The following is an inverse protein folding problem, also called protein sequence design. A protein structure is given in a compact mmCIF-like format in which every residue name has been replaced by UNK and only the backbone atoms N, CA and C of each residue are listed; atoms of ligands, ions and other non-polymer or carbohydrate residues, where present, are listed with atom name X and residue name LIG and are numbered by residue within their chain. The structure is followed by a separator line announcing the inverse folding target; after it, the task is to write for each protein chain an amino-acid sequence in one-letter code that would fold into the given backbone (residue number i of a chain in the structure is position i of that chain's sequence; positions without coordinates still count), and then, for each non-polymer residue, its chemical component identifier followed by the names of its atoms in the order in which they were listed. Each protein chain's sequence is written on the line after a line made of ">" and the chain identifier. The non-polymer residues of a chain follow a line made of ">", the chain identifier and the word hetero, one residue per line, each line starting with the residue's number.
data_IF_037896722370
#
_entry.id   IF_037896722370
#
_cell.length_a   1.000
_cell.length_b   1.000
_cell.length_c   1.000
_cell.angle_alpha   90.00
_cell.angle_beta   90.00
_cell.angle_gamma   90.00
#
_symmetry.space_group_name_H-M   'P 1'
#
loop_
_entity.id
_entity.type
_entity.pdbx_description
1 polymer ?
#
# COMPACT_ATOMS: atom_id res chain seq x y z
N UNK A 1 25.33 25.47 15.14
CA UNK A 1 24.25 24.98 16.85
C UNK A 1 25.11 23.57 17.22
N UNK A 2 25.15 23.46 18.46
CA UNK A 2 25.73 22.01 19.13
C UNK A 2 24.98 21.05 18.60
N UNK A 3 25.66 20.04 18.26
CA UNK A 3 25.19 19.01 17.23
C UNK A 3 24.61 17.88 18.42
N UNK A 4 24.03 17.33 18.55
CA UNK A 4 23.15 15.81 18.83
C UNK A 4 23.94 14.72 19.32
N UNK A 5 25.02 14.90 19.79
CA UNK A 5 26.09 13.58 20.09
C UNK A 5 25.44 12.73 19.97
N UNK A 6 24.58 12.30 21.14
CA UNK A 6 23.62 11.19 21.30
C UNK A 6 22.66 10.49 20.34
N UNK A 7 22.21 11.91 19.61
CA UNK A 7 21.46 10.63 18.54
C UNK A 7 22.68 10.60 17.77
N UNK A 8 23.70 11.08 17.25
CA UNK A 8 24.35 10.63 16.57
C UNK A 8 25.04 9.21 17.02
N UNK A 9 25.52 9.22 18.25
CA UNK A 9 25.77 8.05 18.89
C UNK A 9 25.08 6.87 18.71
N UNK A 10 23.58 7.22 19.14
CA UNK A 10 22.51 5.72 18.68
C UNK A 10 22.24 5.67 17.18
N UNK A 11 22.32 6.41 16.26
CA UNK A 11 22.35 6.01 14.97
C UNK A 11 23.60 5.31 14.41
N UNK A 12 24.54 5.66 14.70
CA UNK A 12 26.04 4.59 14.64
C UNK A 12 25.68 3.37 14.94
N UNK A 13 25.30 3.11 16.68
CA UNK A 13 24.87 1.85 16.99
C UNK A 13 24.17 0.90 16.32
N UNK A 14 22.98 1.61 15.84
CA UNK A 14 21.98 1.03 15.41
C UNK A 14 22.51 1.01 13.53
N UNK A 15 23.00 1.62 13.23
CA UNK A 15 23.61 1.04 12.05
C UNK A 15 24.47 -0.41 12.05
N UNK A 16 25.61 -0.11 13.04
CA UNK A 16 26.41 -1.13 13.45
C UNK A 16 25.00 -2.84 13.48
N UNK A 17 24.37 -2.37 14.17
CA UNK A 17 23.38 -4.15 14.72
C UNK A 17 22.59 -4.47 13.62
N UNK A 18 22.16 -3.28 12.92
CA UNK A 18 21.59 -3.79 11.23
C UNK A 18 22.47 -4.39 9.78
N UNK A 19 23.62 -3.52 9.61
CA UNK A 19 24.71 -4.35 9.28
C UNK A 19 24.84 -5.91 9.60
N UNK A 20 25.32 -5.69 10.66
CA UNK A 20 25.94 -7.10 10.97
C UNK A 20 25.21 -8.09 10.88
N UNK A 21 23.60 -8.29 10.94
CA UNK A 21 22.40 -9.06 10.20
C UNK A 21 21.69 -9.16 9.14
N UNK A 22 22.66 -7.90 8.13
CA UNK A 22 21.80 -7.69 7.14
C UNK A 22 21.40 -8.87 5.98
N UNK A 23 22.38 -9.32 6.07
CA UNK A 23 22.22 -11.11 5.12
C UNK A 23 21.39 -11.60 5.62
N UNK A 24 21.36 -12.09 6.90
CA UNK A 24 20.06 -13.53 7.10
C UNK A 24 18.98 -12.78 6.88
N UNK A 25 18.39 -11.66 7.22
CA UNK A 25 17.31 -10.23 7.90
C UNK A 25 16.78 -10.08 5.96
N UNK A 26 17.94 -9.81 5.12
CA UNK A 26 17.80 -10.01 3.59
C UNK A 26 16.85 -11.30 3.29
N UNK A 27 17.58 -12.76 3.61
CA UNK A 27 16.80 -13.84 3.16
C UNK A 27 15.44 -13.99 3.74
N UNK A 28 15.33 -13.74 5.04
CA UNK A 28 14.18 -13.87 5.74
C UNK A 28 13.15 -13.50 5.59
N UNK A 29 13.32 -11.61 5.22
CA UNK A 29 12.39 -11.22 4.31
C UNK A 29 12.18 -11.18 3.37
N UNK A 30 12.62 -11.54 2.62
CA UNK A 30 12.76 -11.28 0.99
C UNK A 30 11.55 -13.04 0.95
N UNK A 31 12.13 -14.18 1.77
CA UNK A 31 10.53 -14.97 1.73
C UNK A 31 9.51 -14.73 2.40
N UNK A 32 9.40 -14.36 3.35
CA UNK A 32 8.49 -13.37 3.66
C UNK A 32 7.53 -12.72 2.78
N UNK A 33 7.91 -11.67 2.75
CA UNK A 33 7.41 -11.15 1.28
C UNK A 33 6.84 -11.71 -0.01
N UNK A 34 7.60 -12.77 -0.62
CA UNK A 34 7.41 -13.93 -1.55
C UNK A 34 6.18 -14.36 -1.21
N UNK A 35 6.14 -15.04 -0.11
CA UNK A 35 4.70 -16.04 0.87
C UNK A 35 3.42 -14.35 0.64
N UNK A 36 3.85 -13.66 0.93
CA UNK A 36 2.81 -12.30 0.84
C UNK A 36 2.23 -12.34 -0.36
N UNK A 37 3.26 -12.20 -1.45
CA UNK A 37 2.91 -11.63 -2.79
C UNK A 37 2.04 -13.37 -3.61
N UNK A 38 2.57 -13.80 -3.13
CA UNK A 38 1.62 -15.52 -3.46
C UNK A 38 0.23 -15.52 -2.99
N UNK A 39 0.24 -15.15 -1.91
CA UNK A 39 -1.27 -14.84 -0.99
C UNK A 39 -1.83 -13.96 -1.48
N UNK A 40 -1.37 -12.89 -1.81
CA UNK A 40 -2.49 -12.04 -2.26
C UNK A 40 -2.67 -12.54 -3.20
N UNK A 41 -2.06 -12.86 -4.58
CA UNK A 41 -2.36 -13.05 -5.70
C UNK A 41 -3.61 -14.06 -6.02
N UNK A 42 -3.15 -15.09 -4.93
CA UNK A 42 -4.48 -16.17 -4.93
C UNK A 42 -5.84 -15.40 -3.98
N UNK A 43 -5.50 -14.64 -3.51
CA UNK A 43 -6.72 -14.59 -2.70
C UNK A 43 -7.47 -13.31 -2.78
N UNK A 44 -6.94 -12.39 -4.00
CA UNK A 44 -7.60 -11.18 -5.00
C UNK A 44 -6.83 -11.18 -6.29
N UNK A 45 -7.35 -12.29 -7.17
CA UNK A 45 -6.69 -12.54 -8.43
C UNK A 45 -6.55 -11.33 -9.65
N UNK A 46 -7.28 -10.70 -9.60
CA UNK A 46 -6.95 -9.21 -10.08
C UNK A 46 -5.91 -8.35 -9.89
N UNK A 47 -5.86 -8.56 -8.39
CA UNK A 47 -4.58 -8.16 -7.61
C UNK A 47 -3.16 -7.73 -8.68
N UNK A 48 -3.21 -6.71 -9.18
CA UNK A 48 -1.68 -6.45 -9.41
C UNK A 48 -0.09 -6.04 -9.07
N UNK A 49 0.52 -7.11 -9.41
CA UNK A 49 2.29 -6.50 -8.43
C UNK A 49 2.76 -4.97 -9.17
N UNK A 50 3.28 -4.12 -8.38
CA UNK A 50 4.03 -3.65 -8.96
C UNK A 50 5.71 -3.09 -8.73
N UNK A 51 6.21 -3.06 -9.93
CA UNK A 51 7.62 -2.40 -9.47
C UNK A 51 7.96 -4.12 -10.08
N UNK A 52 9.39 -4.22 -9.73
CA UNK A 52 10.56 -4.95 -10.43
C UNK A 52 10.66 -6.43 -9.29
N UNK A 53 10.89 -7.21 -9.72
CA UNK A 53 10.70 -9.02 -9.00
C UNK A 53 11.88 -9.19 -8.59
N UNK A 54 11.90 -10.54 -7.63
CA UNK A 54 13.04 -11.64 -7.22
C UNK A 54 14.31 -10.28 -6.89
N UNK A 55 15.34 -10.42 -7.00
CA UNK A 55 15.97 -9.83 -6.47
C UNK A 55 16.40 -8.37 -6.54
N UNK A 56 15.66 -7.88 -7.84
CA UNK A 56 15.85 -6.44 -7.99
C UNK A 56 14.52 -5.54 -7.06
N UNK A 57 14.31 -6.32 -6.16
CA UNK A 57 12.94 -5.75 -5.26
C UNK A 57 13.75 -5.84 -3.78
N UNK A 58 13.27 -4.49 -3.52
CA UNK A 58 13.45 -4.48 -1.63
C UNK A 58 13.35 -5.55 -1.07
N UNK A 59 13.93 -6.39 -0.18
CA UNK A 59 13.23 -7.12 0.86
C UNK A 59 12.03 -7.74 1.02
N UNK A 60 11.90 -6.39 1.98
CA UNK A 60 10.30 -6.51 2.55
C UNK A 60 9.09 -5.32 2.03
N UNK A 61 9.32 -5.03 1.09
CA UNK A 61 8.28 -4.78 0.25
C UNK A 61 7.23 -5.03 -0.88
N UNK A 62 6.19 -5.49 -0.46
CA UNK A 62 5.32 -5.52 -1.72
C UNK A 62 4.06 -4.58 -2.06
N UNK A 63 3.70 -3.99 -3.35
CA UNK A 63 2.92 -2.75 -3.65
C UNK A 63 2.53 -3.19 -4.81
N UNK A 64 0.97 -3.69 -4.78
CA UNK A 64 0.01 -3.67 -5.30
C UNK A 64 -0.79 -2.96 -5.88
N UNK A 65 -1.84 -2.44 -6.83
CA UNK A 65 -2.84 -2.09 -7.44
C UNK A 65 -3.97 -3.48 -7.46
N UNK A 66 -5.10 -2.81 -6.72
CA UNK A 66 -6.30 -3.42 -6.48
C UNK A 66 -7.73 -2.28 -7.40
N UNK A 67 -7.63 -3.40 -9.05
CA UNK A 67 -8.80 -2.86 -9.63
C UNK A 67 -10.26 -2.67 -8.90
N UNK A 68 -10.45 -1.22 -9.13
CA UNK A 68 -12.07 -0.98 -8.39
C UNK A 68 -11.72 -0.66 -7.01
N UNK A 69 -10.69 -0.77 -6.35
CA UNK A 69 -10.37 -0.11 -5.05
C UNK A 69 -10.14 1.22 -4.43
N UNK A 70 -10.81 1.86 -3.92
CA UNK A 70 -10.50 3.17 -3.26
C UNK A 70 -9.00 2.86 -2.16
N UNK A 71 -8.15 2.95 -2.88
CA UNK A 71 -6.63 3.29 -1.60
C UNK A 71 -6.81 3.22 -0.42
N UNK A 72 -7.75 4.86 0.34
CA UNK A 72 -7.80 4.99 1.67
C UNK A 72 -9.00 4.48 1.99
N UNK A 73 -10.13 3.34 1.56
CA UNK A 73 -11.00 2.95 2.09
C UNK A 73 -10.46 1.42 2.28
N UNK A 74 -9.50 1.15 1.75
CA UNK A 74 -9.09 0.09 1.41
C UNK A 74 -7.83 -0.13 2.87
N UNK A 75 -7.25 0.84 2.95
CA UNK A 75 -6.33 1.41 4.11
C UNK A 75 -6.92 1.42 4.97
N UNK A 76 -8.37 1.87 5.35
CA UNK A 76 -8.85 2.17 6.41
C UNK A 76 -10.03 0.96 7.01
N UNK A 77 -10.47 -0.13 5.89
CA UNK A 77 -10.59 -1.35 6.10
C UNK A 77 -10.01 -2.76 6.51
N UNK A 78 -8.27 -2.07 6.28
CA UNK A 78 -7.47 -3.15 6.63
C UNK A 78 -6.84 -2.59 8.31
N UNK A 79 -6.65 -1.46 8.58
CA UNK A 79 -6.54 -0.86 9.90
C UNK A 79 -7.55 -1.47 10.53
N UNK A 80 -8.91 -1.42 10.43
CA UNK A 80 -9.57 -2.37 11.29
C UNK A 80 -9.91 -3.45 11.75
N UNK A 81 -9.32 -4.25 11.03
CA UNK A 81 -8.85 -5.47 10.47
C UNK A 81 -7.56 -5.62 11.60
N UNK A 82 -6.72 -4.82 11.72
CA UNK A 82 -5.61 -5.12 12.82
C UNK A 82 -4.46 -4.76 11.88
N UNK A 83 -4.27 -4.50 10.79
CA UNK A 83 -3.29 -5.04 10.04
C UNK A 83 -2.99 -3.39 9.07
N UNK A 84 -1.79 -3.18 9.61
CA UNK A 84 -1.08 -1.52 8.89
C UNK A 84 -0.66 -2.03 7.12
N UNK A 85 -0.85 -0.89 6.56
CA UNK A 85 -0.25 -0.73 5.17
C UNK A 85 -0.05 0.90 4.98
N UNK A 86 -0.38 0.76 3.19
CA UNK A 86 -0.51 2.17 3.20
C UNK A 86 -0.55 2.54 1.79
N UNK A 87 -1.04 3.48 1.22
CA UNK A 87 -1.26 3.89 -0.05
C UNK A 87 -0.45 4.44 -0.71
N UNK A 88 0.84 4.29 -0.23
CA UNK A 88 2.32 4.95 -0.66
C UNK A 88 2.09 6.35 -1.02
N UNK A 89 1.11 7.31 -1.02
CA UNK A 89 1.00 8.73 -1.42
C UNK A 89 0.86 9.55 -0.17
N UNK A 90 1.77 9.95 0.16
CA UNK A 90 1.54 11.00 1.14
C UNK A 90 0.55 12.36 1.50
N UNK A 91 -0.77 12.20 1.60
CA UNK A 91 -1.29 13.50 1.45
C UNK A 91 -0.63 14.96 1.76
N UNK A 92 -0.77 15.67 0.23
CA UNK A 92 -0.09 17.00 0.39
C UNK A 92 -1.31 17.80 0.59
N UNK A 93 -1.16 18.35 1.52
CA UNK A 93 -2.22 19.64 2.06
C UNK A 93 -3.58 18.73 2.21
N UNK A 94 -4.06 17.60 2.73
CA UNK A 94 -4.75 17.04 3.26
C UNK A 94 -5.99 16.49 2.00
N UNK A 95 -5.34 16.58 0.32
CA UNK A 95 -5.93 16.11 -0.58
C UNK A 95 -5.46 14.35 -1.10
N UNK A 96 -6.41 13.89 -0.31
CA UNK A 96 -5.72 12.50 -1.52
C UNK A 96 -5.14 13.01 -3.23
N UNK A 97 -4.21 12.39 -3.56
CA UNK A 97 -3.75 12.56 -4.38
C UNK A 97 -2.94 10.89 -5.05
N UNK A 98 -3.26 10.91 -6.50
CA UNK A 98 -2.69 9.22 -7.08
C UNK A 98 -0.86 9.31 -6.89
N UNK A 99 -0.57 8.10 -6.72
CA UNK A 99 1.46 8.27 -6.44
C UNK A 99 1.64 8.61 -7.79
N UNK A 100 2.57 9.86 -7.43
CA UNK A 100 3.49 10.39 -8.30
C UNK A 100 4.63 9.58 -9.02
N UNK A 101 4.63 8.33 -8.21
CA UNK A 101 5.85 7.53 -8.66
C UNK A 101 5.28 6.42 -9.60
N UNK A 102 3.75 6.12 -9.67
CA UNK A 102 3.19 5.23 -10.64
C UNK A 102 2.36 5.85 -11.82
N UNK A 103 2.39 7.03 -11.40
CA UNK A 103 2.15 7.85 -12.47
C UNK A 103 3.34 7.50 -13.68
N UNK A 104 4.21 8.18 -12.81
CA UNK A 104 5.60 8.24 -13.84
C UNK A 104 5.93 6.73 -14.66
N UNK A 105 5.47 5.53 -13.77
CA UNK A 105 5.55 3.97 -14.16
C UNK A 105 4.49 3.87 -15.32
N UNK A 106 3.71 4.50 -15.47
CA UNK A 106 3.23 4.86 -16.73
C UNK A 106 1.34 4.37 -16.36
N UNK A 107 1.02 4.43 -15.13
CA UNK A 107 -0.46 4.25 -14.75
C UNK A 107 -1.20 5.28 -14.69
N UNK A 108 -2.30 5.29 -15.03
CA UNK A 108 -3.70 6.19 -15.42
C UNK A 108 -3.97 5.91 -13.60
N UNK A 109 -4.49 7.49 -13.37
CA UNK A 109 -4.73 7.75 -11.88
C UNK A 109 -6.33 6.68 -11.54
N UNK A 110 -6.56 6.38 -12.02
CA UNK A 110 -7.86 5.60 -11.52
C UNK A 110 -7.49 4.07 -11.09
N UNK A 111 -6.21 3.79 -12.02
CA UNK A 111 -5.82 1.97 -11.59
C UNK A 111 -4.36 2.84 -10.05
N UNK A 112 -3.68 4.07 -10.37
CA UNK A 112 -2.75 4.64 -8.96
C UNK A 112 -4.02 4.83 -7.82
N UNK A 113 -4.94 5.13 -7.59
CA UNK A 113 -5.66 4.91 -6.60
C UNK A 113 -6.26 3.71 -5.95
N UNK A 114 -5.85 3.10 -6.46
CA UNK A 114 -6.18 1.60 -6.01
C UNK A 114 -5.27 1.08 -5.23
N UNK A 115 -4.10 1.51 -5.15
CA UNK A 115 -2.58 1.48 -4.97
C UNK A 115 -2.43 1.16 -3.47
N UNK A 116 -2.05 -0.06 -2.79
CA UNK A 116 -1.43 -0.19 -1.38
C UNK A 116 -0.21 -1.08 -1.47
N UNK A 117 0.93 -0.68 -0.23
CA UNK A 117 2.12 -1.12 -0.01
C UNK A 117 2.08 -1.59 1.39
N UNK A 118 2.55 -2.75 1.16
CA UNK A 118 3.06 -3.36 2.65
C UNK A 118 4.34 -3.47 2.61
N UNK A 119 5.23 -3.20 4.30
CA UNK A 119 6.26 -3.27 4.32
C UNK A 119 6.72 -4.40 5.10
N UNK A 120 7.32 -5.23 5.20
CA UNK A 120 7.95 -6.38 5.95
C UNK A 120 8.83 -5.45 6.84
N UNK A 121 9.24 -5.62 8.44
CA UNK A 121 10.42 -5.47 9.10
C UNK A 121 11.04 -6.69 10.25
N UNK A 122 12.29 -6.17 10.89
CA UNK A 122 12.74 -7.32 11.76
C UNK A 122 11.67 -8.11 13.31
N UNK A 123 10.48 -7.22 12.60
CA UNK A 123 9.70 -7.78 13.84
C UNK A 123 8.37 -8.74 12.92
N UNK A 124 8.52 -8.60 11.72
CA UNK A 124 7.46 -9.29 10.70
C UNK A 124 7.79 -10.82 11.08
N UNK A 125 6.13 -11.22 11.23
CA UNK A 125 6.23 -12.67 11.01
C UNK A 125 5.60 -13.22 9.94
N UNK A 126 5.05 -14.38 9.70
CA UNK A 126 4.65 -15.54 8.87
C UNK A 126 2.76 -15.22 9.94
N UNK A 127 2.78 -14.71 10.82
CA UNK A 127 1.64 -14.46 11.43
C UNK A 127 0.87 -13.10 11.05
N UNK A 128 1.67 -12.69 10.90
CA UNK A 128 1.31 -11.05 10.24
C UNK A 128 0.51 -11.16 8.78
N UNK A 129 1.70 -12.08 8.04
CA UNK A 129 1.18 -11.84 6.50
C UNK A 129 -0.28 -13.06 6.56
N UNK A 130 -0.40 -13.75 7.38
CA UNK A 130 -1.11 -14.85 7.61
C UNK A 130 -3.05 -13.95 8.06
N UNK A 131 -2.37 -13.18 8.78
CA UNK A 131 -3.49 -11.77 9.40
C UNK A 131 -3.81 -11.22 7.83
N UNK A 132 -2.79 -10.50 7.45
CA UNK A 132 -3.39 -9.59 6.04
C UNK A 132 -4.47 -10.47 5.16
N UNK A 133 -3.87 -11.74 4.83
CA UNK A 133 -4.58 -12.77 4.06
C UNK A 133 -5.96 -12.55 4.13
N UNK A 134 -5.90 -13.17 5.34
CA UNK A 134 -7.12 -13.54 5.70
C UNK A 134 -7.96 -12.04 5.38
N UNK A 135 -7.69 -11.10 6.17
CA UNK A 135 -8.30 -9.91 5.80
C UNK A 135 -8.86 -9.33 4.25
N UNK A 136 -7.77 -9.35 3.71
CA UNK A 136 -7.49 -9.13 2.41
C UNK A 136 -8.96 -9.26 1.40
N UNK A 137 -9.58 -10.22 1.48
CA UNK A 137 -10.53 -10.57 0.57
C UNK A 137 -11.93 -9.50 0.52
N UNK A 138 -12.11 -9.42 2.11
CA UNK A 138 -13.24 -8.88 2.36
C UNK A 138 -13.19 -7.08 2.44
N UNK A 139 -11.84 -7.10 2.26
CA UNK A 139 -11.64 -5.47 2.82
C UNK A 139 -11.22 -4.81 1.18
N UNK A 140 -11.22 -5.72 0.23
CA UNK A 140 -11.33 -5.60 -0.95
C UNK A 140 -12.59 -5.67 -1.68
N UNK A 141 -13.22 -6.58 -1.66
CA UNK A 141 -15.09 -6.11 -1.82
C UNK A 141 -15.76 -5.25 -1.22
N UNK A 142 -15.39 -4.86 0.01
CA UNK A 142 -15.95 -3.89 0.90
C UNK A 142 -15.90 -2.45 0.17
N UNK A 143 -13.86 -2.45 -0.13
CA UNK A 143 -13.68 -1.27 -0.90
C UNK A 143 -14.13 -0.81 -2.42
N UNK A 144 -14.65 -1.98 -3.11
CA UNK A 144 -14.86 -1.92 -4.00
C UNK A 144 -16.03 -1.15 -4.52
N UNK A 145 -17.23 -2.03 -3.37
CA UNK A 145 -18.55 -1.28 -3.36
C UNK A 145 -18.42 0.28 -2.62
N UNK A 146 -17.45 0.74 -2.12
CA UNK A 146 -17.31 2.34 -1.66
C UNK A 146 -16.98 2.94 -3.08
N UNK A 147 -15.80 2.77 -3.55
CA UNK A 147 -15.48 3.37 -4.90
C UNK A 147 -16.62 3.01 -5.94
N UNK A 148 -17.44 2.32 -6.14
CA UNK A 148 -18.90 2.49 -7.16
C UNK A 148 -19.66 3.14 -6.74
N UNK A 149 -19.92 3.13 -5.57
CA UNK A 149 -21.01 5.06 -4.29
C UNK A 149 -20.31 5.82 -5.00
N UNK A 150 -19.51 5.81 -4.99
CA UNK A 150 -18.91 7.71 -5.26
C UNK A 150 -18.83 7.89 -6.63
N UNK A 151 -18.42 6.72 -7.25
CA UNK A 151 -18.79 7.30 -9.13
C UNK A 151 -20.34 7.38 -9.00
N UNK A 152 -21.48 6.93 -8.47
CA UNK A 152 -22.72 7.12 -9.25
C UNK A 152 -23.10 8.66 -8.26
N UNK A 153 -22.69 8.75 -7.30
CA UNK A 153 -23.16 9.89 -6.76
C UNK A 153 -22.41 11.19 -7.71
N UNK A 154 -21.64 11.09 -8.19
CA UNK A 154 -20.47 12.29 -9.44
C UNK A 154 -21.31 12.20 -10.06
N UNK A 155 -21.94 11.29 -11.33
CA UNK A 155 -22.51 11.22 -12.25
C UNK A 155 -24.09 11.83 -11.91
N UNK A 156 -24.93 11.27 -10.82
CA UNK A 156 -25.90 12.26 -10.82
C UNK A 156 -25.57 14.08 -10.48
N UNK A 157 -24.81 14.28 -9.85
CA UNK A 157 -24.65 15.64 -9.43
C UNK A 157 -24.35 16.50 -11.00
N UNK A 158 -23.41 15.54 -11.73
CA UNK A 158 -23.12 16.00 -12.95
C UNK A 158 -24.39 16.48 -13.79
N UNK A 159 -24.90 15.28 -13.71
CA UNK A 159 -26.72 15.47 -14.68
C UNK A 159 -27.55 16.21 -14.04
N UNK A 160 -27.66 16.34 -12.44
CA UNK A 160 -28.46 17.24 -11.95
C UNK A 160 -27.73 18.86 -12.34
N UNK A 161 -26.78 19.48 -12.40
CA UNK A 161 -25.95 20.64 -12.58
C UNK A 161 -26.07 20.95 -14.39
N UNK A 162 -25.76 19.96 -15.24
CA UNK A 162 -26.54 20.25 -16.43
C UNK A 162 -28.08 20.15 -17.16
N UNK A 163 -28.89 20.07 -16.16
CA UNK A 163 -30.26 20.71 -16.39
C UNK A 163 -30.67 21.71 -15.38
N UNK A 164 -29.70 22.16 -14.68
CA UNK A 164 -29.67 23.64 -14.55
C UNK A 164 -29.50 24.75 -15.01
N UNK A 165 -28.76 24.43 -16.14
CA UNK A 165 -28.03 25.25 -16.95
C UNK A 165 -28.48 26.04 -18.21
N UNK A 166 -29.52 25.06 -18.18
CA UNK A 166 -30.44 25.54 -19.39
C UNK A 166 -31.90 26.06 -19.11
N UNK A 167 -31.80 27.17 -18.65
CA UNK A 167 -33.14 28.10 -18.49
C UNK A 167 -32.68 29.32 -18.68
#
# INVERSE_FOLDING_TARGET
>A
GTLDTPAVAAFAAAAEAVTAKLPEERERLAALRDHLIRGVLEAVPDAVLRGATGERRLPGNAHFTFPGCEGDSLLFLLDLAGVESSTGSACTAGVPRPSHVLLAMGLDEDTARGAQRFTLGHTSTEADVEALLKALPEACSRARQAGMAGHESSIQTAATVARRGVA
#
